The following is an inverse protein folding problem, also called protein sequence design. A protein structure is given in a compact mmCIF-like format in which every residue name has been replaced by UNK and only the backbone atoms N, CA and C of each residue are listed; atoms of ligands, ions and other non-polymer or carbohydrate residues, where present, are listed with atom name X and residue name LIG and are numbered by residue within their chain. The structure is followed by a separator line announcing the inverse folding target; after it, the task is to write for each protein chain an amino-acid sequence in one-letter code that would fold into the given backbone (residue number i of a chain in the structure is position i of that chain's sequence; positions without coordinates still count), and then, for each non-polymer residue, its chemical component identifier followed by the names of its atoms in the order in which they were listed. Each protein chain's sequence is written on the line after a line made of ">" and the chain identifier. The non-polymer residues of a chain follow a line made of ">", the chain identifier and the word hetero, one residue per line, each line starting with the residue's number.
data_IF_485577589304
#
_entry.id   IF_485577589304
#
_cell.length_a   1.000
_cell.length_b   1.000
_cell.length_c   1.000
_cell.angle_alpha   90.00
_cell.angle_beta   90.00
_cell.angle_gamma   90.00
#
_symmetry.space_group_name_H-M   'P 1'
#
loop_
_entity.id
_entity.type
_entity.pdbx_description
1 polymer ?
#
# COMPACT_ATOMS: atom_id res chain seq x y z
N UNK A 1 -12.55 0.19 15.49
CA UNK A 1 -12.13 -0.78 14.36
C UNK A 1 -11.84 0.28 13.11
N UNK A 2 -10.73 -0.55 12.48
CA UNK A 2 -10.62 0.22 10.99
C UNK A 2 -11.66 0.00 10.40
N UNK A 3 -11.91 1.05 9.42
CA UNK A 3 -13.04 1.34 8.69
C UNK A 3 -12.45 2.08 7.45
N UNK A 4 -13.34 1.76 6.35
CA UNK A 4 -13.31 3.08 5.41
C UNK A 4 -14.41 3.64 5.41
N UNK A 5 -13.94 5.20 4.74
CA UNK A 5 -15.17 6.26 5.26
C UNK A 5 -15.89 6.19 4.84
N UNK A 6 -15.99 5.95 3.16
CA UNK A 6 -17.39 6.02 2.62
C UNK A 6 -16.91 5.14 1.14
N UNK A 7 -15.41 5.08 0.89
CA UNK A 7 -15.34 4.37 -0.18
C UNK A 7 -13.84 4.37 -0.21
N UNK A 8 -13.10 3.18 -0.79
CA UNK A 8 -11.70 2.99 -0.51
C UNK A 8 -10.99 3.91 -1.96
N UNK A 9 -10.07 4.61 -1.42
CA UNK A 9 -9.54 5.87 -2.04
C UNK A 9 -7.87 5.46 -1.90
N UNK A 10 -7.27 5.61 -2.83
CA UNK A 10 -5.59 6.05 -2.93
C UNK A 10 -5.50 7.53 -2.74
N UNK A 11 -4.30 7.28 -1.78
CA UNK A 11 -3.62 8.62 -1.45
C UNK A 11 -2.58 9.01 -1.63
N UNK A 12 -2.19 10.25 -2.14
CA UNK A 12 -0.65 10.78 -2.00
C UNK A 12 -0.24 11.40 -1.04
N UNK A 13 1.09 11.50 -0.16
CA UNK A 13 0.93 11.65 0.87
C UNK A 13 2.50 12.78 0.94
N UNK A 14 2.18 13.75 1.55
CA UNK A 14 3.96 14.93 1.41
C UNK A 14 4.97 14.27 1.86
N UNK A 15 6.26 14.74 1.01
CA UNK A 15 7.29 13.69 0.90
C UNK A 15 7.74 14.59 3.31
N UNK A 16 7.44 15.87 2.91
CA UNK A 16 7.99 16.23 4.33
C UNK A 16 7.37 15.89 5.51
N UNK A 17 6.02 15.27 5.40
CA UNK A 17 5.43 14.62 6.13
C UNK A 17 6.29 13.22 6.50
N UNK A 18 6.33 12.47 5.43
CA UNK A 18 6.97 11.54 5.43
C UNK A 18 8.57 11.64 6.29
N UNK A 19 9.22 12.40 5.88
CA UNK A 19 10.68 12.85 6.59
C UNK A 19 10.13 12.83 7.83
N UNK A 20 9.37 13.90 8.63
CA UNK A 20 9.04 13.55 10.03
C UNK A 20 8.77 12.37 10.54
N UNK A 21 8.27 11.77 9.78
CA UNK A 21 7.52 10.41 10.60
C UNK A 21 9.16 9.31 10.19
N UNK A 22 9.68 9.10 9.76
CA UNK A 22 10.75 8.75 9.21
C UNK A 22 12.20 8.93 10.12
N UNK A 23 11.87 10.56 10.73
CA UNK A 23 13.11 10.57 11.61
C UNK A 23 12.93 9.83 12.75
N UNK A 24 11.95 9.59 12.94
CA UNK A 24 11.13 8.40 14.48
C UNK A 24 11.16 7.35 14.24
N UNK A 25 10.37 6.93 13.03
CA UNK A 25 10.79 5.25 12.85
C UNK A 25 10.99 4.96 11.43
N UNK A 26 12.10 4.27 11.23
CA UNK A 26 12.92 3.87 9.99
C UNK A 26 12.78 3.01 9.54
N UNK A 27 11.17 2.33 9.86
CA UNK A 27 10.09 1.26 9.12
C UNK A 27 9.53 2.10 8.20
N UNK A 28 9.32 3.29 8.34
CA UNK A 28 8.56 3.93 7.33
C UNK A 28 8.98 4.76 6.23
N UNK A 29 8.86 4.46 4.93
CA UNK A 29 9.07 4.49 3.86
C UNK A 29 9.52 5.54 3.64
N UNK A 30 10.53 6.19 3.22
CA UNK A 30 10.89 7.88 2.93
C UNK A 30 12.24 7.46 2.27
N UNK A 31 12.36 8.42 1.20
CA UNK A 31 13.68 8.34 0.20
C UNK A 31 14.00 9.73 -0.08
N UNK A 32 15.38 10.52 0.32
CA UNK A 32 15.73 11.96 0.41
C UNK A 32 15.83 11.99 -0.70
N UNK A 33 16.52 11.32 -1.71
CA UNK A 33 17.29 11.48 -3.06
C UNK A 33 16.04 10.78 -4.48
N UNK A 34 15.21 11.03 -4.93
CA UNK A 34 14.94 10.79 -6.76
C UNK A 34 14.31 10.06 -6.45
N UNK A 35 13.14 10.01 -5.79
CA UNK A 35 11.49 9.25 -6.16
C UNK A 35 10.33 10.48 -6.36
N UNK A 36 10.61 11.34 -6.81
CA UNK A 36 9.76 12.61 -7.48
C UNK A 36 8.65 11.98 -8.51
N UNK A 37 8.88 10.88 -8.77
CA UNK A 37 8.17 10.22 -9.94
C UNK A 37 6.77 9.14 -9.56
N UNK A 38 7.12 8.59 -7.89
CA UNK A 38 6.59 7.98 -7.42
C UNK A 38 5.73 7.86 -6.11
N UNK A 39 4.33 8.49 -6.39
CA UNK A 39 4.41 8.90 -4.95
C UNK A 39 4.16 7.63 -3.79
N UNK A 40 4.01 7.87 -2.99
CA UNK A 40 3.20 7.37 -1.89
C UNK A 40 2.26 6.90 -2.02
N UNK A 41 1.48 5.75 -2.28
CA UNK A 41 0.59 5.79 -2.70
C UNK A 41 -0.17 4.57 -1.30
N UNK A 42 -1.34 4.89 -0.74
CA UNK A 42 -1.79 3.85 0.53
C UNK A 42 -3.32 3.86 0.38
N UNK A 43 -4.29 2.96 0.79
CA UNK A 43 -4.91 3.20 0.82
C UNK A 43 -5.54 3.82 2.33
N UNK A 44 -6.82 4.54 2.25
CA UNK A 44 -7.23 5.37 3.53
C UNK A 44 -8.13 4.65 4.14
N UNK A 45 -7.65 5.00 5.29
CA UNK A 45 -8.39 3.91 6.30
C UNK A 45 -8.85 4.83 7.54
N UNK A 46 -9.69 4.66 8.97
CA UNK A 46 -10.06 5.15 9.81
C UNK A 46 -10.07 4.26 11.26
N UNK A 47 -9.73 5.20 11.81
CA UNK A 47 -10.10 4.16 13.42
C UNK A 47 -9.72 5.33 14.31
N UNK A 48 -10.88 5.44 15.28
CA UNK A 48 -11.37 6.23 16.18
C UNK A 48 -10.80 7.91 16.15
N UNK A 49 -11.30 8.32 15.45
CA UNK A 49 -11.37 9.41 14.61
C UNK A 49 -10.30 9.79 13.99
N UNK A 50 -9.33 9.14 13.80
CA UNK A 50 -7.68 9.22 13.35
C UNK A 50 -7.26 8.22 11.91
N UNK A 51 -7.05 9.47 11.03
CA UNK A 51 -7.14 8.83 9.76
C UNK A 51 -6.01 7.86 9.56
N UNK A 52 -5.20 7.22 8.94
CA UNK A 52 -4.18 6.38 8.46
C UNK A 52 -4.38 6.03 6.94
N UNK A 53 -3.40 5.13 6.75
CA UNK A 53 -2.75 4.76 5.19
C UNK A 53 -1.77 3.49 5.40
N UNK A 54 -2.72 2.33 4.45
CA UNK A 54 -2.21 1.10 4.17
C UNK A 54 -0.93 1.50 3.01
N UNK A 55 0.53 1.28 2.46
CA UNK A 55 0.71 1.84 1.77
C UNK A 55 0.68 0.36 0.71
N UNK A 56 0.88 0.93 -0.75
CA UNK A 56 1.19 -0.24 -1.94
C UNK A 56 2.07 -0.09 -2.48
N UNK A 57 3.05 -0.72 -2.26
CA UNK A 57 4.32 -0.72 -3.43
C UNK A 57 5.00 -1.35 -4.36
N UNK A 58 5.66 -1.20 -5.39
CA UNK A 58 5.83 -1.58 -6.35
C UNK A 58 6.46 -3.27 -6.36
N UNK A 59 5.71 -4.61 -6.99
CA UNK A 59 6.39 -5.86 -6.64
C UNK A 59 7.61 -6.00 -6.71
N UNK A 60 8.66 -7.02 -6.49
CA UNK A 60 10.37 -7.28 -6.79
C UNK A 60 10.47 -8.64 -7.08
N UNK A 61 11.35 -9.09 -6.93
CA UNK A 61 12.08 -10.28 -7.35
C UNK A 61 11.43 -10.82 -6.15
N UNK A 62 12.27 -10.44 -5.02
CA UNK A 62 11.54 -11.19 -3.51
C UNK A 62 10.50 -11.52 -3.75
N UNK A 63 9.49 -11.03 -4.02
CA UNK A 63 8.27 -11.30 -4.01
C UNK A 63 7.44 -12.70 -4.79
N UNK A 64 8.44 -12.96 -5.67
CA UNK A 64 8.07 -14.19 -6.36
C UNK A 64 8.20 -15.60 -5.58
N UNK A 65 8.58 -15.37 -4.58
CA UNK A 65 8.92 -16.35 -3.24
C UNK A 65 7.76 -16.25 -2.48
N UNK A 66 6.91 -15.22 -2.41
CA UNK A 66 5.93 -14.84 -1.21
C UNK A 66 4.62 -15.69 -2.08
N UNK A 67 3.96 -15.95 -0.38
CA UNK A 67 2.36 -16.60 -0.65
C UNK A 67 1.67 -15.33 -1.14
N UNK A 68 0.35 -15.62 -1.61
CA UNK A 68 -0.44 -14.33 -1.95
C UNK A 68 -0.80 -13.24 -0.73
N UNK A 69 -1.01 -13.85 0.17
CA UNK A 69 -1.47 -13.51 1.40
C UNK A 69 -0.61 -14.32 2.85
N UNK A 70 0.20 -13.24 3.52
CA UNK A 70 0.86 -13.46 4.69
C UNK A 70 0.01 -13.10 6.33
N UNK A 71 0.58 -13.07 7.41
CA UNK A 71 -0.42 -12.39 8.32
C UNK A 71 -0.61 -10.92 8.11
N UNK A 72 0.86 -10.16 7.27
CA UNK A 72 0.55 -8.59 7.33
C UNK A 72 0.98 -8.22 6.07
N UNK A 73 0.60 -9.10 5.21
CA UNK A 73 0.97 -8.31 4.07
C UNK A 73 0.46 -9.05 2.25
N UNK A 74 -0.23 -8.69 1.62
CA UNK A 74 -0.58 -8.86 0.43
C UNK A 74 0.01 -8.99 -0.90
N UNK A 75 0.28 -9.88 -1.91
CA UNK A 75 0.53 -9.71 -3.02
C UNK A 75 -1.10 -9.15 -4.09
N UNK A 76 -0.90 -8.48 -4.94
CA UNK A 76 -1.91 -7.75 -5.33
C UNK A 76 -1.55 -7.97 -6.62
N UNK A 77 -2.10 -9.16 -7.92
CA UNK A 77 -1.96 -9.41 -9.01
C UNK A 77 -3.18 -9.87 -9.75
N UNK A 78 -2.93 -9.99 -11.11
CA UNK A 78 -3.90 -10.04 -11.95
C UNK A 78 -3.58 -11.67 -12.70
N UNK A 79 -4.03 -12.19 -13.02
CA UNK A 79 -4.51 -13.20 -14.01
C UNK A 79 -3.30 -13.04 -15.60
N UNK A 80 -2.29 -13.69 -15.92
CA UNK A 80 -2.07 -12.96 -17.61
C UNK A 80 -1.50 -13.80 -18.04
N UNK A 81 -1.50 -13.68 -19.48
CA UNK A 81 -1.01 -14.80 -20.36
C UNK A 81 0.53 -14.59 -20.44
N UNK A 82 1.25 -15.64 -19.87
CA UNK A 82 2.71 -15.90 -20.18
C UNK A 82 3.47 -15.27 -20.89
N UNK A 83 3.02 -15.42 -22.46
CA UNK A 83 3.62 -14.98 -23.22
C UNK A 83 3.95 -13.16 -23.34
N UNK A 84 2.87 -12.54 -22.66
CA UNK A 84 2.90 -11.53 -22.77
C UNK A 84 3.42 -10.60 -21.55
N UNK A 85 3.85 -11.91 -20.82
CA UNK A 85 5.07 -11.03 -19.39
C UNK A 85 6.62 -10.67 -20.75
N UNK A 86 6.90 -9.39 -19.70
CA UNK A 86 7.92 -8.59 -20.39
C UNK A 86 9.56 -9.18 -19.07
N UNK A 87 10.26 -9.39 -19.29
CA UNK A 87 11.53 -9.54 -18.30
C UNK A 87 11.88 -9.10 -17.18
N UNK A 88 10.85 -8.05 -17.15
CA UNK A 88 10.90 -6.97 -15.97
C UNK A 88 9.78 -7.05 -15.10
N UNK A 89 8.79 -7.92 -15.14
CA UNK A 89 7.64 -8.48 -14.74
C UNK A 89 7.93 -8.74 -14.03
N UNK A 90 7.54 -9.00 -12.68
CA UNK A 90 7.17 -9.80 -11.88
C UNK A 90 5.60 -10.92 -11.82
N UNK A 91 6.38 -12.15 -11.94
CA UNK A 91 4.93 -13.08 -11.92
C UNK A 91 5.57 -14.26 -11.30
N UNK A 92 4.55 -14.99 -10.96
CA UNK A 92 4.39 -16.25 -10.17
C UNK A 92 3.93 -17.58 -11.36
N UNK A 93 4.10 -18.37 -11.72
CA UNK A 93 3.45 -19.43 -12.28
C UNK A 93 2.09 -20.11 -11.35
N UNK A 94 1.06 -20.27 -12.20
CA UNK A 94 -0.04 -20.98 -11.50
C UNK A 94 -0.48 -22.10 -11.75
N UNK A 95 -0.60 -22.84 -10.68
CA UNK A 95 -0.49 -24.39 -10.86
C UNK A 95 -1.68 -24.91 -11.60
N UNK A 96 -1.10 -25.90 -12.46
CA UNK A 96 -1.93 -26.45 -13.67
C UNK A 96 -2.76 -25.99 -14.97
N UNK A 97 -1.73 -24.17 -15.09
CA UNK A 97 -2.11 -23.57 -16.25
C UNK A 97 -0.44 -23.26 -16.61
N UNK A 98 -0.29 -23.65 -17.21
CA UNK A 98 1.11 -23.55 -18.03
C UNK A 98 0.83 -21.75 -19.00
N UNK A 99 -0.20 -21.36 -19.47
CA UNK A 99 -0.74 -20.72 -20.24
C UNK A 99 -0.80 -19.03 -19.59
N UNK A 100 -1.03 -19.41 -18.63
CA UNK A 100 -1.55 -17.69 -17.63
C UNK A 100 0.07 -17.96 -16.35
N UNK A 101 0.09 -16.46 -15.67
CA UNK A 101 1.05 -16.60 -14.83
C UNK A 101 -0.23 -15.74 -13.50
N UNK A 102 0.03 -15.32 -12.45
CA UNK A 102 -0.35 -14.53 -11.67
C UNK A 102 0.72 -13.19 -11.76
N UNK A 103 0.66 -12.46 -12.85
CA UNK A 103 1.47 -11.29 -12.68
C UNK A 103 1.44 -9.86 -11.32
N UNK A 104 1.94 -10.03 -10.83
CA UNK A 104 2.06 -9.09 -9.34
C UNK A 104 2.22 -7.75 -9.53
N UNK A 105 1.33 -6.92 -9.37
CA UNK A 105 1.21 -5.42 -9.40
C UNK A 105 1.75 -4.91 -9.02
N UNK A 106 1.90 -5.47 -7.41
CA UNK A 106 2.42 -4.55 -6.53
C UNK A 106 2.18 -5.32 -4.65
N UNK A 107 2.45 -4.59 -3.91
CA UNK A 107 2.56 -5.28 -2.45
C UNK A 107 1.56 -4.03 -1.26
N UNK A 108 1.06 -4.68 -0.68
CA UNK A 108 0.42 -3.79 0.56
C UNK A 108 0.91 -4.41 1.53
N UNK A 109 1.51 -3.97 2.27
CA UNK A 109 1.93 -4.04 3.61
C UNK A 109 1.39 -3.18 4.87
N UNK A 110 0.45 -4.04 5.65
CA UNK A 110 -0.13 -3.61 6.49
C UNK A 110 0.76 -3.36 7.93
N UNK A 111 2.08 -3.42 8.06
CA UNK A 111 2.94 -3.11 9.25
C UNK A 111 3.77 -2.26 8.71
N UNK A 112 3.48 -1.54 7.80
CA UNK A 112 4.23 -0.26 7.07
C UNK A 112 2.75 1.08 6.92
N UNK A 113 1.56 0.70 7.49
CA UNK A 113 0.63 1.66 8.11
C UNK A 113 1.13 2.54 8.67
N UNK A 114 1.04 3.98 8.34
CA UNK A 114 1.31 5.09 9.18
C UNK A 114 -0.09 6.41 9.35
N UNK A 115 0.09 6.91 10.66
CA UNK A 115 -1.29 7.42 10.73
C UNK A 115 -0.95 9.32 9.50
N UNK A 116 -2.32 9.82 9.45
CA UNK A 116 -1.82 10.89 8.60
C UNK A 116 -2.83 11.99 9.01
N UNK A 117 -2.67 13.52 8.53
CA UNK A 117 -3.48 14.11 9.46
C UNK A 117 -4.10 15.50 7.92
N UNK A 118 -5.65 16.23 8.16
CA UNK A 118 -5.62 16.59 7.29
C UNK A 118 -4.70 17.73 6.55
N UNK A 119 -3.95 17.91 5.18
CA UNK A 119 -2.99 19.03 4.47
C UNK A 119 -2.17 18.12 4.36
N UNK A 120 -1.85 17.16 4.51
CA UNK A 120 -0.42 16.17 3.82
C UNK A 120 -0.81 15.49 3.30
N UNK A 121 -1.96 15.34 2.62
CA UNK A 121 -2.40 14.23 1.12
C UNK A 121 -3.21 14.55 0.62
N UNK A 122 -3.19 14.02 -0.39
CA UNK A 122 -4.48 14.38 -1.65
C UNK A 122 -4.76 13.08 -2.38
N UNK A 123 -6.09 13.07 -2.57
CA UNK A 123 -6.51 12.08 -3.21
C UNK A 123 -6.13 11.53 -4.45
N UNK A 124 -5.75 10.33 -5.17
CA UNK A 124 -5.77 10.11 -6.69
C UNK A 124 -6.43 9.88 -7.47
N UNK A 125 -6.75 10.82 -8.41
CA UNK A 125 -7.60 10.42 -9.10
C UNK A 125 -7.34 9.46 -10.33
N UNK A 126 -7.85 8.03 -10.39
CA UNK A 126 -7.63 6.96 -10.82
C UNK A 126 -8.63 6.78 -12.23
N UNK A 127 -9.41 7.81 -12.71
CA UNK A 127 -10.24 7.84 -13.93
C UNK A 127 -9.14 8.49 -14.92
N UNK A 128 -9.27 7.40 -16.18
CA UNK A 128 -8.72 7.55 -16.99
C UNK A 128 -9.08 8.90 -18.00
N UNK A 129 -8.73 10.07 -17.87
CA UNK A 129 -8.90 10.63 -19.11
C UNK A 129 -8.44 10.85 -20.96
N UNK A 130 -9.27 11.20 -21.76
CA UNK A 130 -8.61 11.42 -23.05
C UNK A 130 -7.77 12.31 -23.52
N UNK A 131 -7.16 12.92 -22.58
CA UNK A 131 -6.08 14.19 -22.63
C UNK A 131 -4.79 13.43 -21.57
N UNK A 132 -4.87 12.43 -21.12
CA UNK A 132 -3.91 11.92 -20.21
C UNK A 132 -3.13 11.55 -21.54
N UNK A 133 -1.59 11.72 -21.40
CA UNK A 133 -0.50 10.87 -21.38
C UNK A 133 -0.60 9.32 -21.45
N UNK A 134 0.02 8.88 -22.83
CA UNK A 134 0.57 6.91 -22.55
C UNK A 134 1.05 6.72 -21.60
N UNK A 135 1.93 7.40 -20.97
CA UNK A 135 2.21 7.06 -19.29
C UNK A 135 1.06 7.16 -18.05
N UNK A 136 0.37 8.28 -18.32
CA UNK A 136 -0.36 8.97 -17.08
C UNK A 136 -1.59 7.88 -17.52
N UNK A 137 -2.09 7.02 -18.70
CA UNK A 137 -2.77 6.12 -18.60
C UNK A 137 -2.42 4.56 -18.48
N UNK A 138 -1.32 4.56 -18.74
CA UNK A 138 -0.57 3.13 -18.21
C UNK A 138 -0.76 3.20 -16.66
N UNK A 139 -0.57 4.19 -15.68
CA UNK A 139 -0.02 4.36 -14.11
C UNK A 139 -1.54 4.54 -14.24
N UNK A 140 -2.73 4.58 -14.58
CA UNK A 140 -3.92 4.80 -14.01
C UNK A 140 -4.76 3.47 -14.22
N UNK A 141 -4.15 2.45 -15.35
CA UNK A 141 -4.58 1.08 -15.23
C UNK A 141 -4.21 0.67 -14.18
N UNK A 142 -2.94 0.52 -14.23
CA UNK A 142 -2.29 0.06 -12.93
C UNK A 142 -3.09 0.33 -11.46
N UNK A 143 -3.22 1.33 -11.30
CA UNK A 143 -4.57 1.84 -10.23
C UNK A 143 -5.82 1.03 -10.21
N UNK A 144 -6.22 1.02 -11.29
CA UNK A 144 -7.18 0.81 -11.45
C UNK A 144 -7.52 -0.94 -11.20
N UNK A 145 -6.28 -1.84 -11.51
CA UNK A 145 -5.96 -2.98 -11.49
C UNK A 145 -6.21 -3.34 -9.80
N UNK A 146 -5.26 -2.77 -9.28
CA UNK A 146 -5.08 -2.47 -7.91
C UNK A 146 -6.03 -2.57 -6.67
N UNK A 147 -6.99 -1.08 -7.16
CA UNK A 147 -8.02 -0.76 -6.74
C UNK A 147 -9.06 -1.87 -6.48
N UNK A 148 -9.61 -2.40 -7.76
CA UNK A 148 -10.27 -3.86 -7.89
C UNK A 148 -9.99 -4.85 -7.21
N UNK A 149 -8.67 -5.12 -7.14
CA UNK A 149 -8.15 -6.35 -6.11
C UNK A 149 -8.14 -5.38 -4.90
N UNK A 150 -7.89 -4.54 -4.56
CA UNK A 150 -8.19 -4.07 -2.78
C UNK A 150 -9.31 -4.13 -2.57
N UNK A 151 -10.37 -4.14 -3.52
CA UNK A 151 -11.90 -4.14 -2.93
C UNK A 151 -12.23 -5.39 -2.41
N UNK A 152 -11.60 -6.49 -3.32
CA UNK A 152 -11.97 -7.63 -2.67
C UNK A 152 -11.52 -8.11 -1.51
N UNK A 153 -10.48 -7.88 -1.16
CA UNK A 153 -9.58 -8.33 0.35
C UNK A 153 -10.01 -7.01 1.25
N UNK A 154 -10.57 -5.73 0.97
CA UNK A 154 -10.56 -4.83 1.96
C UNK A 154 -10.80 -5.05 3.45
N UNK A 155 -11.93 -6.21 3.76
CA UNK A 155 -12.33 -6.53 4.68
C UNK A 155 -11.28 -7.29 5.65
N UNK A 156 -10.79 -8.01 5.02
CA UNK A 156 -9.86 -9.16 5.68
C UNK A 156 -8.67 -8.11 5.87
N UNK A 157 -8.28 -7.15 5.14
CA UNK A 157 -7.08 -6.37 5.23
C UNK A 157 -7.43 -5.34 6.93
N UNK A 158 -8.53 -5.00 6.81
CA UNK A 158 -8.89 -4.04 7.70
C UNK A 158 -9.09 -4.52 9.05
N UNK A 159 -9.58 -6.05 9.39
CA UNK A 159 -9.37 -6.95 10.29
C UNK A 159 -7.77 -7.37 10.66
N UNK A 160 -7.32 -7.37 9.97
CA UNK A 160 -5.66 -7.35 9.99
C UNK A 160 -5.24 -6.48 10.75
N UNK A 161 -5.74 -5.12 9.95
CA UNK A 161 -5.00 -4.30 10.97
C UNK A 161 -5.40 -3.68 12.09
N UNK A 162 -6.73 -3.44 12.33
CA UNK A 162 -7.11 -3.91 13.66
C UNK A 162 -6.51 -4.53 14.68
N UNK A 163 -6.35 -6.08 14.02
CA UNK A 163 -5.63 -7.01 15.07
C UNK A 163 -4.00 -6.49 15.18
N UNK A 164 -3.27 -5.89 14.33
CA UNK A 164 -1.95 -5.60 14.16
C UNK A 164 -1.69 -4.26 15.26
N UNK A 165 -3.00 -3.46 14.93
CA UNK A 165 -2.77 -2.06 16.15
C UNK A 165 -2.62 -2.38 17.20
N UNK A 166 -4.06 -3.02 17.57
CA UNK A 166 -4.77 -3.51 18.94
C UNK A 166 -3.66 -4.26 19.88
N UNK A 167 -2.81 -5.44 19.20
CA UNK A 167 -1.91 -6.16 19.74
C UNK A 167 -0.78 -5.20 20.09
N UNK A 168 -0.14 -4.42 19.46
CA UNK A 168 1.12 -3.38 19.54
C UNK A 168 0.25 -2.43 20.68
N UNK A 169 -0.98 -1.65 20.64
CA UNK A 169 -1.06 -0.50 22.02
C UNK A 169 -1.38 -1.34 22.67
N UNK A 170 -1.68 -2.60 23.19
CA UNK A 170 -1.50 -3.25 24.05
C UNK A 170 -0.59 -3.61 24.91
N UNK A 171 0.37 -4.20 24.14
CA UNK A 171 1.31 -4.78 24.71
C UNK A 171 2.36 -3.66 24.40
N UNK A 172 2.60 -2.68 23.95
CA UNK A 172 3.53 -1.89 23.33
C UNK A 172 4.91 -2.93 22.80
N UNK A 173 4.64 -3.58 22.77
CA UNK A 173 6.04 -4.59 21.36
C UNK A 173 5.87 -4.06 19.96
N UNK A 174 6.54 -3.19 19.55
CA UNK A 174 7.27 -3.27 18.40
C UNK A 174 6.95 -4.93 17.29
N UNK A 175 6.41 -5.33 16.17
CA UNK A 175 6.99 -6.40 15.72
C UNK A 175 8.28 -6.33 14.99
N UNK A 176 8.66 -6.87 14.22
CA UNK A 176 9.96 -6.88 13.24
C UNK A 176 9.76 -6.11 12.04
N UNK A 177 10.51 -5.45 11.93
CA UNK A 177 9.93 -4.85 10.51
C UNK A 177 8.27 -3.55 10.20
N UNK A 178 7.96 -3.98 11.65
CA UNK A 178 6.91 -2.93 11.88
C UNK A 178 7.31 -1.64 12.07
N UNK A 179 6.09 -0.49 11.50
CA UNK A 179 5.95 0.54 12.24
C UNK A 179 5.68 1.05 13.83
N UNK A 180 6.26 1.47 14.20
CA UNK A 180 5.58 2.11 15.66
C UNK A 180 4.51 2.92 15.89
N UNK A 181 3.35 2.32 15.75
CA UNK A 181 2.19 3.40 15.70
C UNK A 181 2.30 4.30 16.63
N UNK A 182 2.64 4.02 17.83
CA UNK A 182 2.61 5.06 18.89
C UNK A 182 3.29 6.25 18.75
N UNK A 183 4.76 6.03 18.58
CA UNK A 183 5.41 6.79 17.89
C UNK A 183 4.89 7.93 16.80
N UNK A 184 4.37 7.17 15.78
CA UNK A 184 4.32 8.03 14.54
C UNK A 184 2.76 8.77 14.90
N UNK A 185 2.02 8.17 15.94
CA UNK A 185 0.61 8.83 16.19
C UNK A 185 1.40 10.13 17.03
N UNK A 186 2.35 10.27 17.85
CA UNK A 186 2.75 11.52 18.61
C UNK A 186 3.33 12.49 17.82
N UNK A 187 3.89 12.12 16.49
CA UNK A 187 4.29 13.11 15.81
C UNK A 187 3.21 13.57 14.90
N UNK A 188 2.23 12.40 14.74
CA UNK A 188 1.09 13.26 14.25
C UNK A 188 0.07 14.29 14.43
N UNK A 189 0.08 14.21 15.50
CA UNK A 189 -0.59 15.26 17.30
C UNK A 189 -0.12 16.83 17.06
N UNK A 190 1.26 16.37 16.02
CA UNK A 190 2.57 17.55 16.69
C UNK A 190 2.10 18.51 15.55
N UNK A 191 2.02 17.50 14.11
CA UNK A 191 1.87 18.46 12.43
C UNK A 191 0.48 19.49 12.60
#
# INVERSE_FOLDING_TARGET
>A
MFTLDKKLIFINIDQDYLRKLHSVCSEVYYKPNGYDNKPYIGILVNKNDRKYVIPVSSARDKHKTWKNVNKECYLLYEKAEKSKMRREDIWISIEDDDKNVKHILSVMDIKKMIPIVDGVYQTVNINVDKNDSANTKKYKDLLNKEYRFCLKIITDVLEKANKLYDKQMRTGKVAKFCCDFKALEEVADRT
#
